data_IF_110768688044
#
_entry.id   IF_110768688044
#
_cell.length_a   1.000
_cell.length_b   1.000
_cell.length_c   1.000
_cell.angle_alpha   90.00
_cell.angle_beta   90.00
_cell.angle_gamma   90.00
#
_symmetry.space_group_name_H-M   'P 1'
#
loop_
_entity.id
_entity.type
_entity.pdbx_description
1 polymer ?
#
# COMPACT_ATOMS: atom_id res chain seq x y z
N UNK A 1 -18.70 6.07 14.10
CA UNK A 1 -18.07 5.07 15.37
C UNK A 1 -17.19 5.90 16.21
N UNK A 2 -17.33 6.76 17.14
CA UNK A 2 -16.28 7.30 18.37
C UNK A 2 -15.10 6.56 18.19
N UNK A 3 -13.74 7.05 18.91
CA UNK A 3 -12.54 6.42 19.24
C UNK A 3 -12.84 6.05 20.33
N UNK A 4 -14.12 6.83 21.29
CA UNK A 4 -14.55 6.21 22.62
C UNK A 4 -15.31 4.89 22.68
N UNK A 5 -16.13 5.01 21.67
CA UNK A 5 -17.04 3.61 21.07
C UNK A 5 -16.01 2.57 20.82
N UNK A 6 -15.13 2.47 20.03
CA UNK A 6 -14.27 1.86 20.09
C UNK A 6 -13.36 1.15 20.99
N UNK A 7 -13.03 1.96 22.19
CA UNK A 7 -11.93 1.78 23.11
C UNK A 7 -12.83 1.15 24.07
N UNK A 8 -14.06 1.62 23.96
CA UNK A 8 -15.02 0.82 25.31
C UNK A 8 -15.67 -0.80 24.52
N UNK A 9 -15.71 -0.80 23.09
CA UNK A 9 -16.12 -2.32 22.56
C UNK A 9 -15.01 -3.39 22.95
N UNK A 10 -13.65 -3.01 22.80
CA UNK A 10 -12.34 -3.63 22.39
C UNK A 10 -11.94 -3.34 23.67
N UNK A 11 -12.10 -3.15 25.23
CA UNK A 11 -11.56 -2.94 26.23
C UNK A 11 -10.49 -2.79 26.08
N UNK A 12 -10.31 -1.52 25.83
CA UNK A 12 -8.96 -0.29 25.89
C UNK A 12 -9.06 0.52 26.56
N UNK A 13 -8.47 1.37 27.15
CA UNK A 13 -8.76 2.33 27.84
C UNK A 13 -8.00 3.78 26.89
N UNK A 14 -8.41 4.84 26.89
CA UNK A 14 -8.66 5.90 25.78
C UNK A 14 -6.87 6.45 25.51
N UNK A 15 -6.22 6.09 26.96
CA UNK A 15 -5.15 6.43 27.09
C UNK A 15 -3.89 5.68 26.51
N UNK A 16 -4.40 4.35 26.70
CA UNK A 16 -3.51 3.28 26.05
C UNK A 16 -3.45 3.66 24.32
N UNK A 17 -4.81 3.42 23.90
CA UNK A 17 -5.18 4.26 22.57
C UNK A 17 -4.07 5.27 21.95
N UNK A 18 -4.25 6.35 23.02
CA UNK A 18 -3.31 7.43 22.20
C UNK A 18 -2.32 7.08 22.50
N UNK A 19 -1.67 6.38 23.29
CA UNK A 19 0.27 6.03 23.48
C UNK A 19 0.53 5.36 22.13
N UNK A 20 -0.40 4.02 21.72
CA UNK A 20 -0.25 3.35 20.77
C UNK A 20 -0.19 4.16 19.47
N UNK A 21 -1.34 5.04 19.58
CA UNK A 21 -1.55 5.74 18.15
C UNK A 21 -0.27 6.81 17.60
N UNK A 22 0.03 7.42 19.21
CA UNK A 22 1.71 7.80 18.51
C UNK A 22 2.66 7.62 18.26
N UNK A 23 2.84 6.44 19.07
CA UNK A 23 3.75 5.85 18.93
C UNK A 23 4.07 5.31 17.15
N UNK A 24 2.85 5.01 16.82
CA UNK A 24 2.54 4.40 15.51
C UNK A 24 2.79 5.50 13.95
N UNK A 25 2.48 6.78 14.72
CA UNK A 25 2.64 7.66 13.80
C UNK A 25 4.00 8.15 13.88
N UNK A 26 4.65 8.14 15.22
CA UNK A 26 5.94 8.99 15.13
C UNK A 26 6.98 7.42 14.64
N UNK A 27 6.97 6.21 14.01
CA UNK A 27 7.74 5.36 13.38
C UNK A 27 7.24 5.25 12.11
N UNK A 28 5.80 6.03 11.48
CA UNK A 28 5.63 6.06 10.25
C UNK A 28 6.68 7.53 9.93
N UNK A 29 6.78 8.66 10.71
CA UNK A 29 7.50 9.66 10.62
C UNK A 29 9.27 9.57 10.71
N UNK A 30 9.73 8.47 11.30
CA UNK A 30 10.74 8.26 11.31
C UNK A 30 11.98 7.36 10.72
N UNK A 31 10.73 6.59 9.35
CA UNK A 31 10.73 5.86 7.94
C UNK A 31 11.11 6.77 7.24
N UNK A 32 12.09 7.37 6.87
CA UNK A 32 12.68 7.66 5.57
C UNK A 32 11.45 7.19 4.66
N UNK A 33 10.81 7.01 3.75
CA UNK A 33 10.42 6.42 2.85
C UNK A 33 11.32 5.81 2.15
N UNK A 34 11.34 4.80 2.89
CA UNK A 34 12.42 3.60 1.62
C UNK A 34 11.11 3.03 1.41
N UNK A 35 10.65 3.96 0.11
CA UNK A 35 9.40 3.25 -0.93
C UNK A 35 9.93 1.96 -1.73
N UNK A 36 9.74 0.96 -0.89
CA UNK A 36 10.55 -0.09 -1.12
C UNK A 36 10.09 -0.30 -2.82
N UNK A 37 8.81 0.05 -3.22
CA UNK A 37 8.40 0.74 -4.71
C UNK A 37 7.52 1.49 -4.80
N UNK A 38 7.90 2.36 -5.88
CA UNK A 38 6.79 3.34 -6.17
C UNK A 38 5.90 2.88 -6.98
N UNK A 39 4.29 2.68 -7.08
CA UNK A 39 3.68 1.98 -7.66
C UNK A 39 3.08 3.17 -8.43
N UNK A 40 3.67 3.50 -9.77
CA UNK A 40 2.67 4.61 -10.43
C UNK A 40 2.04 4.49 -11.05
N UNK A 41 0.83 4.30 -11.24
CA UNK A 41 -0.52 3.94 -12.73
C UNK A 41 -0.16 4.65 -13.66
N UNK A 42 -0.24 3.73 -14.79
CA UNK A 42 -0.27 4.77 -16.07
C UNK A 42 -1.20 4.97 -16.52
N UNK A 43 -1.17 6.31 -16.21
CA UNK A 43 -2.71 7.53 -16.34
C UNK A 43 -2.25 7.71 -17.61
N UNK A 44 -3.09 7.27 -18.98
CA UNK A 44 -3.78 7.72 -20.07
C UNK A 44 -4.65 8.44 -20.04
N UNK A 45 -4.45 9.83 -20.33
CA UNK A 45 -5.58 10.68 -20.42
C UNK A 45 -6.56 10.12 -21.16
N UNK A 46 -7.67 10.39 -20.53
CA UNK A 46 -9.39 10.60 -21.28
C UNK A 46 -10.46 10.71 -20.23
N UNK A 47 -10.54 11.91 -19.72
CA UNK A 47 -12.42 12.47 -19.47
C UNK A 47 -13.15 11.66 -19.20
N UNK A 48 -13.60 12.13 -18.25
CA UNK A 48 -14.99 12.10 -17.60
C UNK A 48 -16.24 10.92 -17.26
N UNK A 49 -16.20 10.74 -15.56
CA UNK A 49 -17.65 10.15 -15.32
C UNK A 49 -18.19 9.26 -15.62
N UNK A 50 -18.08 7.48 -15.74
CA UNK A 50 -18.92 7.13 -14.98
C UNK A 50 -18.55 6.33 -13.93
N UNK A 51 -19.17 5.60 -13.68
CA UNK A 51 -18.97 4.73 -12.20
C UNK A 51 -18.32 3.48 -12.25
N UNK A 52 -17.07 2.86 -11.31
CA UNK A 52 -16.77 1.40 -11.34
C UNK A 52 -16.00 1.12 -12.69
N UNK A 53 -14.49 1.38 -12.67
CA UNK A 53 -13.43 0.81 -13.67
C UNK A 53 -12.68 -0.13 -12.87
N UNK A 54 -13.08 -1.40 -12.47
CA UNK A 54 -11.77 -2.67 -12.18
C UNK A 54 -11.46 -2.19 -13.59
N UNK A 55 -10.65 -1.06 -13.52
CA UNK A 55 -8.92 -0.92 -14.68
C UNK A 55 -8.50 -2.10 -14.51
N UNK A 56 -8.60 -2.78 -15.59
CA UNK A 56 -7.77 -4.02 -15.81
C UNK A 56 -6.41 -3.82 -16.48
N UNK A 57 -5.63 -2.87 -15.79
CA UNK A 57 -4.77 -2.11 -16.22
C UNK A 57 -3.52 -2.90 -15.96
N UNK A 58 -2.49 -3.15 -16.63
CA UNK A 58 -1.12 -3.61 -16.52
C UNK A 58 -0.27 -2.66 -16.17
N UNK A 59 0.09 -2.92 -14.70
CA UNK A 59 0.57 -2.02 -13.66
C UNK A 59 2.42 -2.14 -13.76
N UNK A 60 3.49 -1.39 -12.98
CA UNK A 60 4.75 -1.29 -13.66
C UNK A 60 5.62 -0.77 -11.98
N UNK A 61 6.60 -1.96 -11.95
CA UNK A 61 6.94 -2.39 -10.58
C UNK A 61 8.25 -1.67 -10.57
N UNK A 62 8.55 -0.31 -10.03
CA UNK A 62 9.93 -0.17 -10.39
C UNK A 62 10.75 -0.09 -8.61
N UNK A 63 11.93 -1.13 -9.30
CA UNK A 63 13.34 -1.87 -8.13
C UNK A 63 14.71 -1.59 -8.24
N UNK A 64 14.61 -0.72 -7.54
CA UNK A 64 16.39 -0.03 -7.87
C UNK A 64 16.51 0.72 -9.26
N UNK A 65 17.44 -0.04 -10.04
CA UNK A 65 17.15 0.10 -11.46
C UNK A 65 16.43 -0.30 -12.46
N UNK A 66 15.42 -1.35 -11.98
CA UNK A 66 14.85 -1.58 -12.96
C UNK A 66 13.51 -1.75 -13.12
N UNK A 67 12.90 -1.62 -14.13
CA UNK A 67 11.11 -1.57 -14.17
C UNK A 67 10.94 -3.00 -14.60
N UNK A 68 9.89 -3.45 -14.03
CA UNK A 68 8.93 -4.60 -14.24
C UNK A 68 7.94 -4.10 -14.49
N UNK A 69 7.09 -4.52 -15.91
CA UNK A 69 5.78 -4.70 -16.56
C UNK A 69 5.09 -5.67 -16.22
N UNK A 70 3.93 -5.51 -15.11
CA UNK A 70 3.23 -6.45 -15.25
C UNK A 70 1.90 -7.00 -15.91
N UNK A 71 1.85 -7.21 -16.34
CA UNK A 71 0.11 -7.53 -17.07
C UNK A 71 -1.21 -7.40 -16.11
N UNK A 72 -2.09 -7.09 -16.19
CA UNK A 72 -3.50 -7.33 -15.36
C UNK A 72 -3.47 -8.78 -15.46
N UNK A 73 -3.12 -10.39 -16.15
CA UNK A 73 -3.49 -11.21 -16.38
C UNK A 73 -2.63 -12.21 -15.52
N UNK A 74 -1.61 -11.27 -15.01
CA UNK A 74 -0.14 -12.22 -14.74
C UNK A 74 -0.71 -12.92 -12.91
N UNK A 75 -0.37 -13.74 -13.14
CA UNK A 75 -0.42 -15.12 -11.49
C UNK A 75 -0.09 -14.35 -10.60
N UNK A 76 -0.77 -13.85 -9.58
CA UNK A 76 -0.25 -13.00 -8.28
C UNK A 76 0.21 -14.07 -7.50
N UNK A 77 0.68 -15.34 -7.86
CA UNK A 77 1.82 -16.10 -7.26
C UNK A 77 2.86 -16.15 -7.34
N UNK A 78 3.11 -16.12 -8.87
CA UNK A 78 4.30 -15.76 -9.85
C UNK A 78 4.90 -14.41 -9.06
N UNK A 79 4.12 -13.42 -9.29
CA UNK A 79 4.30 -12.41 -8.79
C UNK A 79 5.27 -11.93 -7.52
N UNK A 80 4.34 -12.72 -6.31
CA UNK A 80 5.23 -12.77 -5.45
C UNK A 80 6.43 -13.31 -4.61
N UNK A 81 6.57 -14.75 -6.22
CA UNK A 81 7.64 -15.28 -6.02
C UNK A 81 8.57 -14.14 -6.88
N UNK A 82 8.40 -13.29 -7.84
CA UNK A 82 9.39 -12.59 -8.11
C UNK A 82 9.32 -11.80 -7.29
N UNK A 83 9.06 -11.30 -6.54
CA UNK A 83 8.90 -10.06 -5.43
C UNK A 83 9.95 -10.51 -4.48
N UNK A 84 10.24 -11.86 -3.55
CA UNK A 84 11.26 -12.98 -2.83
C UNK A 84 12.40 -12.68 -3.64
N UNK A 85 12.42 -12.66 -4.75
CA UNK A 85 13.72 -12.76 -5.81
C UNK A 85 14.34 -11.45 -5.33
N UNK A 86 13.95 -10.49 -6.16
CA UNK A 86 13.99 -9.30 -5.72
C UNK A 86 13.97 -8.39 -4.54
N UNK A 87 13.45 -9.28 -3.54
CA UNK A 87 14.34 -8.78 -2.33
C UNK A 87 15.67 -8.92 -1.83
N UNK A 88 15.64 -10.35 -2.77
CA UNK A 88 17.26 -10.80 -1.83
C UNK A 88 18.39 -10.40 -2.71
N UNK A 89 18.44 -9.74 -3.41
CA UNK A 89 19.05 -8.72 -4.56
C UNK A 89 19.33 -7.47 -4.08
#
# INVERSE_FOLDING_TARGET
>A
MTIRDWCEKNGVSKNQYNYWNQRVRKSQKTGKETTFVDITPIISPVDTESQNPVVTSDFQIFFNSFQVRVPFNFSPNSLAELMKVLREL
#
